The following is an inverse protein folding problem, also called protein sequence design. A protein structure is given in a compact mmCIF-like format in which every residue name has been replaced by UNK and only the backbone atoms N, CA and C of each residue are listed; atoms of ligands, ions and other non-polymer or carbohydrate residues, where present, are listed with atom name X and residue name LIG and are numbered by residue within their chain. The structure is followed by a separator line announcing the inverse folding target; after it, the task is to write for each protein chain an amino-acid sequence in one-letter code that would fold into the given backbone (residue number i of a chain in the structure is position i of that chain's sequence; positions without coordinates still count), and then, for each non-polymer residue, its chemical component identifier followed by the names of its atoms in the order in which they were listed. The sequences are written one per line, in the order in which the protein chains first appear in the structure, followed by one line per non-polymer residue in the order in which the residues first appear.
data_IF_566794805116
#
_entry.id   IF_566794805116
#
_cell.length_a   1.000
_cell.length_b   1.000
_cell.length_c   1.000
_cell.angle_alpha   90.00
_cell.angle_beta   90.00
_cell.angle_gamma   90.00
#
_symmetry.space_group_name_H-M   'P 1'
#
loop_
_entity.id
_entity.type
_entity.pdbx_description
1 polymer ?
#
# COMPACT_ATOMS: atom_id res chain seq x y z
N UNK A 1 -39.53 27.16 -32.63
CA UNK A 1 -38.93 25.71 -33.15
C UNK A 1 -37.63 25.49 -32.04
N UNK A 2 -37.33 25.01 -31.41
CA UNK A 2 -35.77 25.47 -30.75
C UNK A 2 -34.67 24.55 -32.23
N UNK A 3 -33.70 25.49 -32.23
CA UNK A 3 -32.83 25.67 -33.33
C UNK A 3 -31.99 24.74 -32.26
N UNK A 4 -31.82 22.99 -32.82
CA UNK A 4 -30.46 22.16 -32.45
C UNK A 4 -29.32 23.16 -32.13
N UNK A 5 -28.56 22.65 -31.67
CA UNK A 5 -26.98 23.13 -31.27
C UNK A 5 -26.26 22.93 -32.78
N UNK A 6 -25.12 23.17 -33.26
CA UNK A 6 -24.20 22.74 -34.42
C UNK A 6 -23.30 21.64 -33.79
N UNK A 7 -23.41 20.82 -34.06
CA UNK A 7 -22.14 19.47 -33.45
C UNK A 7 -21.02 19.74 -33.37
N UNK A 8 -20.57 20.92 -33.99
CA UNK A 8 -18.99 21.14 -33.88
C UNK A 8 -19.04 22.09 -32.94
N UNK A 9 -20.55 23.28 -32.10
CA UNK A 9 -20.31 24.03 -30.95
C UNK A 9 -20.49 22.91 -30.19
N UNK A 10 -21.08 21.89 -29.88
CA UNK A 10 -21.40 21.12 -28.91
C UNK A 10 -20.01 20.29 -28.41
N UNK A 11 -19.35 19.91 -29.65
CA UNK A 11 -17.93 19.44 -29.29
C UNK A 11 -16.85 20.55 -29.25
N UNK A 12 -17.33 21.93 -28.78
CA UNK A 12 -15.95 22.85 -29.00
C UNK A 12 -15.18 22.92 -30.11
N UNK A 13 -15.26 22.84 -31.16
CA UNK A 13 -14.17 22.50 -32.32
C UNK A 13 -14.91 23.28 -33.09
N UNK A 14 -13.86 23.86 -34.67
CA UNK A 14 -13.86 24.42 -35.89
C UNK A 14 -14.40 23.13 -36.94
N UNK A 15 -15.15 23.90 -37.58
CA UNK A 15 -15.51 22.85 -38.65
C UNK A 15 -14.44 21.75 -39.68
N UNK A 16 -13.02 22.52 -39.63
CA UNK A 16 -11.83 22.09 -40.08
C UNK A 16 -11.14 20.69 -39.62
N UNK A 17 -11.45 20.33 -38.22
CA UNK A 17 -11.08 19.76 -37.40
C UNK A 17 -11.12 18.43 -37.52
N UNK A 18 -10.00 17.83 -37.63
CA UNK A 18 -9.28 16.81 -38.04
C UNK A 18 -10.22 15.66 -36.95
N UNK A 19 -10.36 13.94 -37.50
CA UNK A 19 -10.30 13.11 -36.98
C UNK A 19 -10.22 13.25 -34.80
N UNK A 20 -8.96 13.20 -35.23
CA UNK A 20 -8.35 13.02 -33.73
C UNK A 20 -8.52 14.27 -33.01
N UNK A 21 -9.09 15.24 -33.10
CA UNK A 21 -9.52 16.58 -32.79
C UNK A 21 -10.75 16.71 -32.35
N UNK A 22 -11.91 15.64 -33.22
CA UNK A 22 -12.90 15.51 -32.97
C UNK A 22 -13.16 13.91 -31.77
N UNK A 23 -12.30 13.35 -31.90
CA UNK A 23 -11.93 12.45 -30.74
C UNK A 23 -11.64 13.08 -29.09
N UNK A 24 -11.10 13.59 -29.51
CA UNK A 24 -10.19 14.78 -28.56
C UNK A 24 -11.52 15.26 -27.79
N UNK A 25 -11.34 16.32 -28.44
CA UNK A 25 -12.63 17.13 -27.81
C UNK A 25 -14.28 16.32 -27.17
N UNK A 26 -14.41 14.77 -27.85
CA UNK A 26 -15.62 14.45 -27.36
C UNK A 26 -14.91 13.55 -25.63
N UNK A 27 -13.65 13.27 -26.00
CA UNK A 27 -13.24 12.58 -24.53
C UNK A 27 -13.39 13.32 -23.87
N UNK A 28 -12.87 15.14 -23.88
CA UNK A 28 -12.63 16.08 -22.73
C UNK A 28 -14.52 16.25 -21.78
N UNK A 29 -15.29 16.12 -23.12
CA UNK A 29 -16.70 16.17 -22.57
C UNK A 29 -17.05 15.02 -21.74
N UNK A 30 -16.62 13.94 -22.10
CA UNK A 30 -17.30 13.05 -21.87
C UNK A 30 -16.76 12.44 -20.30
N UNK A 31 -15.53 12.66 -19.94
CA UNK A 31 -15.10 12.39 -18.64
C UNK A 31 -15.77 13.90 -17.65
N UNK A 32 -16.06 14.98 -18.13
CA UNK A 32 -16.22 16.42 -17.33
C UNK A 32 -17.88 16.31 -17.34
N UNK A 33 -18.77 14.83 -17.63
CA UNK A 33 -19.95 15.40 -17.92
C UNK A 33 -20.32 13.59 -17.74
N UNK A 34 -19.64 12.89 -17.08
CA UNK A 34 -19.78 11.16 -17.21
C UNK A 34 -20.81 11.23 -15.80
N UNK A 35 -21.67 10.46 -15.58
CA UNK A 35 -22.60 10.03 -14.69
C UNK A 35 -22.10 9.92 -13.29
N UNK A 36 -20.66 9.00 -13.20
CA UNK A 36 -20.60 8.41 -12.31
C UNK A 36 -19.62 10.05 -11.09
N UNK A 37 -19.01 11.20 -12.08
CA UNK A 37 -18.45 11.45 -11.97
C UNK A 37 -19.74 13.14 -11.37
N UNK A 38 -20.96 13.02 -11.46
CA UNK A 38 -22.04 13.81 -11.81
C UNK A 38 -23.43 13.27 -11.58
N UNK A 39 -23.67 12.61 -10.06
CA UNK A 39 -24.48 11.62 -9.94
C UNK A 39 -25.71 12.59 -9.72
N UNK A 40 -26.91 12.38 -10.51
CA UNK A 40 -27.85 13.64 -10.02
C UNK A 40 -28.20 14.46 -10.60
N UNK A 41 -27.36 14.84 -11.67
CA UNK A 41 -27.62 15.84 -12.44
C UNK A 41 -27.45 15.53 -13.88
N UNK A 42 -28.84 16.32 -14.20
CA UNK A 42 -30.05 15.67 -15.25
C UNK A 42 -29.40 16.92 -16.37
N UNK A 43 -28.60 18.35 -16.09
CA UNK A 43 -28.24 19.05 -17.03
C UNK A 43 -26.44 18.24 -18.01
N UNK A 44 -25.74 17.75 -16.78
CA UNK A 44 -24.80 16.69 -17.24
C UNK A 44 -25.14 15.61 -18.09
N UNK A 45 -26.08 15.01 -17.96
CA UNK A 45 -26.44 13.93 -18.32
C UNK A 45 -27.23 14.20 -19.67
N UNK A 46 -27.74 15.15 -19.98
CA UNK A 46 -28.10 16.32 -21.56
C UNK A 46 -26.78 16.29 -21.99
N UNK A 47 -25.93 16.86 -21.40
CA UNK A 47 -24.89 17.55 -22.25
C UNK A 47 -23.75 16.09 -22.58
N UNK A 48 -23.75 15.07 -21.99
CA UNK A 48 -22.94 13.81 -22.00
C UNK A 48 -24.23 13.49 -23.52
N UNK A 49 -25.62 13.37 -23.36
CA UNK A 49 -26.18 12.90 -24.87
C UNK A 49 -26.00 13.69 -25.91
N UNK A 50 -25.99 14.73 -25.60
CA UNK A 50 -25.50 16.20 -26.88
C UNK A 50 -24.03 15.66 -27.50
N UNK A 51 -23.01 15.17 -26.49
CA UNK A 51 -21.61 15.05 -27.23
C UNK A 51 -21.40 14.01 -27.79
N UNK A 52 -22.18 12.86 -27.03
CA UNK A 52 -22.17 11.46 -27.62
C UNK A 52 -22.95 11.91 -29.23
N UNK A 53 -24.22 11.98 -29.27
CA UNK A 53 -24.73 12.27 -30.83
C UNK A 53 -24.00 13.16 -31.86
N UNK A 54 -22.82 14.31 -30.67
CA UNK A 54 -22.36 14.84 -32.23
C UNK A 54 -21.20 14.03 -32.35
N UNK A 55 -20.29 13.52 -31.56
CA UNK A 55 -19.27 12.84 -31.76
C UNK A 55 -19.92 11.23 -32.69
N UNK A 56 -20.74 11.00 -32.66
CA UNK A 56 -21.17 9.66 -33.79
C UNK A 56 -21.31 10.39 -35.21
N UNK A 57 -21.67 11.16 -35.37
CA UNK A 57 -21.78 11.61 -36.89
C UNK A 57 -20.42 12.27 -37.01
N UNK A 58 -19.87 12.95 -36.34
CA UNK A 58 -18.46 13.81 -36.53
C UNK A 58 -17.46 13.03 -36.95
N UNK A 59 -17.17 11.77 -35.97
CA UNK A 59 -16.58 10.64 -36.09
C UNK A 59 -16.52 9.85 -37.42
N UNK A 60 -17.93 9.52 -38.11
CA UNK A 60 -17.53 8.64 -39.15
C UNK A 60 -17.63 10.08 -39.97
N UNK A 61 -16.64 9.39 -41.25
CA UNK A 61 -16.63 10.40 -42.50
C UNK A 61 -17.66 10.53 -43.59
N UNK A 62 -18.19 9.68 -43.72
CA UNK A 62 -20.14 10.01 -44.65
C UNK A 62 -20.63 10.61 -43.93
N UNK A 63 -21.17 10.42 -42.33
CA UNK A 63 -22.29 10.79 -41.67
C UNK A 63 -22.05 12.51 -41.43
N UNK A 64 -20.42 12.50 -41.15
CA UNK A 64 -19.88 14.08 -41.42
C UNK A 64 -19.79 14.76 -42.32
N UNK A 65 -20.10 14.14 -43.79
CA UNK A 65 -19.87 14.50 -44.97
C UNK A 65 -21.91 15.07 -45.26
N UNK A 66 -22.69 13.98 -44.73
CA UNK A 66 -24.44 14.41 -44.88
C UNK A 66 -24.20 15.38 -43.78
N UNK A 67 -24.24 15.75 -42.99
CA UNK A 67 -24.38 16.28 -41.96
C UNK A 67 -23.65 18.26 -42.56
N UNK A 68 -22.55 18.00 -43.05
CA UNK A 68 -21.57 19.26 -43.54
C UNK A 68 -22.88 19.78 -44.86
N UNK A 69 -23.36 18.68 -45.35
CA UNK A 69 -24.09 19.55 -46.50
C UNK A 69 -25.68 19.58 -46.38
N UNK A 70 -26.07 18.87 -45.53
CA UNK A 70 -27.78 19.15 -45.53
C UNK A 70 -28.35 19.54 -43.82
N UNK A 71 -27.04 20.01 -42.71
CA UNK A 71 -27.18 20.24 -41.59
C UNK A 71 -27.99 18.76 -40.94
N UNK A 72 -28.40 19.45 -39.35
CA UNK A 72 -29.18 17.88 -38.86
C UNK A 72 -30.20 17.42 -39.83
N UNK A 73 -30.71 17.93 -40.99
CA UNK A 73 -31.45 17.02 -41.87
C UNK A 73 -30.89 16.22 -42.23
N UNK A 74 -29.83 16.04 -42.77
CA UNK A 74 -29.20 15.67 -43.51
C UNK A 74 -28.83 13.91 -42.84
N UNK A 75 -28.63 13.90 -41.47
CA UNK A 75 -28.78 12.79 -40.71
C UNK A 75 -29.66 12.10 -39.82
N UNK A 76 -30.63 13.10 -39.69
CA UNK A 76 -32.08 12.78 -39.17
C UNK A 76 -32.61 10.82 -39.96
N UNK A 77 -32.73 10.71 -40.58
CA UNK A 77 -33.03 9.55 -41.64
C UNK A 77 -32.26 8.29 -41.44
N UNK A 78 -30.68 8.43 -41.10
CA UNK A 78 -30.10 7.24 -41.51
C UNK A 78 -30.74 6.67 -40.52
N UNK A 79 -30.09 4.94 -40.25
CA UNK A 79 -29.96 4.07 -39.05
C UNK A 79 -29.31 4.59 -37.95
N UNK A 80 -30.33 5.00 -36.91
CA UNK A 80 -30.45 5.44 -35.91
C UNK A 80 -29.84 4.75 -35.25
N UNK A 81 -28.68 5.12 -34.65
CA UNK A 81 -28.10 4.68 -33.33
C UNK A 81 -29.15 5.79 -32.22
N UNK A 82 -30.19 5.33 -31.99
CA UNK A 82 -30.64 5.73 -30.58
C UNK A 82 -30.86 5.50 -29.65
N UNK A 83 -29.49 6.42 -29.06
CA UNK A 83 -28.88 6.26 -27.33
C UNK A 83 -30.32 6.45 -26.93
N UNK A 84 -31.14 5.78 -26.23
CA UNK A 84 -32.12 5.95 -25.62
C UNK A 84 -32.03 6.04 -24.12
N UNK A 85 -30.94 5.76 -23.60
CA UNK A 85 -30.14 5.55 -22.29
C UNK A 85 -28.93 5.88 -22.06
N UNK A 86 -28.07 6.23 -20.79
CA UNK A 86 -26.79 6.28 -20.71
C UNK A 86 -26.39 4.94 -21.14
N UNK A 87 -26.88 4.38 -20.62
CA UNK A 87 -26.13 2.73 -20.85
C UNK A 87 -25.69 2.25 -22.13
N UNK A 88 -26.82 2.84 -23.05
CA UNK A 88 -26.63 2.28 -24.66
C UNK A 88 -25.03 3.01 -25.12
N UNK A 89 -24.58 4.56 -24.63
CA UNK A 89 -24.23 5.34 -24.80
C UNK A 89 -22.46 4.46 -24.70
N UNK A 90 -22.82 4.63 -23.15
CA UNK A 90 -21.74 3.36 -22.47
C UNK A 90 -21.39 2.22 -23.18
N UNK A 91 -22.13 1.29 -23.80
CA UNK A 91 -21.76 0.20 -24.37
C UNK A 91 -21.57 0.47 -25.38
N UNK A 92 -21.68 1.43 -26.35
CA UNK A 92 -21.03 2.00 -27.78
C UNK A 92 -20.24 2.25 -28.08
N UNK A 93 -19.80 3.23 -26.68
CA UNK A 93 -18.92 4.01 -26.78
C UNK A 93 -17.52 3.34 -25.85
N UNK A 94 -17.65 1.97 -24.92
CA UNK A 94 -17.30 1.78 -24.26
C UNK A 94 -15.82 1.65 -24.43
N UNK A 95 -15.10 0.79 -25.54
CA UNK A 95 -14.03 0.52 -26.26
C UNK A 95 -13.13 1.90 -26.58
N UNK A 96 -13.90 2.79 -26.16
CA UNK A 96 -13.29 4.41 -26.07
C UNK A 96 -12.65 4.49 -24.51
N UNK A 97 -13.68 4.98 -23.86
CA UNK A 97 -13.33 5.08 -22.10
C UNK A 97 -12.91 3.84 -21.11
N UNK A 98 -13.06 2.87 -21.88
CA UNK A 98 -12.98 1.47 -20.73
C UNK A 98 -11.81 0.36 -21.09
N UNK A 99 -10.63 0.74 -20.45
CA UNK A 99 -9.38 -0.73 -20.44
C UNK A 99 -8.00 -0.53 -21.47
N UNK A 100 -7.44 -0.18 -21.11
CA UNK A 100 -5.80 -0.86 -21.93
C UNK A 100 -5.29 -0.62 -22.94
N UNK A 101 -5.53 0.86 -23.43
CA UNK A 101 -4.80 1.07 -24.96
C UNK A 101 -4.63 2.60 -25.09
N UNK A 102 -4.82 3.50 -23.56
CA UNK A 102 -4.36 4.55 -23.56
C UNK A 102 -3.11 5.22 -23.37
N UNK A 103 -2.33 3.91 -23.14
CA UNK A 103 -0.87 4.17 -23.10
C UNK A 103 -0.36 4.02 -24.96
N UNK A 104 -0.82 3.05 -25.45
CA UNK A 104 -0.17 2.35 -26.64
C UNK A 104 -0.84 2.98 -27.85
N UNK A 105 -1.61 3.60 -28.22
CA UNK A 105 -2.08 4.47 -29.68
C UNK A 105 -1.72 5.57 -29.69
N UNK A 106 -1.16 6.34 -28.79
CA UNK A 106 -1.01 8.13 -29.04
C UNK A 106 0.81 8.04 -29.65
N UNK A 107 1.38 6.62 -29.16
CA UNK A 107 2.64 6.21 -29.20
C UNK A 107 3.44 5.71 -30.36
N UNK A 108 2.26 5.63 -31.92
CA UNK A 108 3.31 5.63 -33.19
C UNK A 108 2.29 5.48 -34.32
N UNK A 109 2.90 7.06 -34.87
CA UNK A 109 2.62 7.06 -36.35
C UNK A 109 3.05 5.91 -37.05
N UNK A 110 2.93 5.48 -38.14
CA UNK A 110 3.47 4.13 -38.82
C UNK A 110 4.37 3.45 -39.16
N UNK A 111 4.26 2.05 -39.12
CA UNK A 111 5.15 0.97 -38.93
C UNK A 111 4.98 0.04 -39.13
N UNK A 112 4.50 -1.01 -40.09
CA UNK A 112 4.46 -2.54 -40.66
C UNK A 112 5.34 -2.90 -39.66
N UNK A 113 5.21 -3.86 -39.25
CA UNK A 113 6.16 -5.13 -38.66
C UNK A 113 5.70 -4.56 -36.32
N UNK A 114 5.40 -6.27 -36.00
CA UNK A 114 5.26 -6.50 -35.48
C UNK A 114 6.33 -6.47 -34.62
N UNK A 115 7.10 -5.73 -33.74
CA UNK A 115 7.90 -5.29 -32.82
C UNK A 115 7.84 -5.82 -31.69
N UNK A 116 7.63 -6.98 -31.12
CA UNK A 116 8.05 -7.35 -29.96
C UNK A 116 7.95 -6.81 -29.15
N UNK A 117 6.91 -5.99 -28.73
CA UNK A 117 6.87 -5.02 -26.86
C UNK A 117 7.89 -5.84 -26.20
N UNK A 118 8.98 -5.01 -25.69
CA UNK A 118 10.19 -5.46 -24.70
C UNK A 118 9.22 -5.29 -23.66
N UNK A 119 9.23 -6.12 -22.90
CA UNK A 119 8.18 -6.52 -21.50
C UNK A 119 9.24 -5.85 -20.69
N UNK A 120 8.52 -5.27 -19.50
CA UNK A 120 9.25 -5.10 -18.27
C UNK A 120 9.84 -6.36 -17.43
N UNK A 121 10.96 -6.49 -16.84
CA UNK A 121 11.38 -7.23 -16.09
C UNK A 121 10.04 -7.82 -14.87
N UNK A 122 9.91 -8.71 -14.37
CA UNK A 122 9.34 -8.87 -13.25
C UNK A 122 9.57 -8.07 -12.09
N UNK A 123 8.54 -7.89 -11.02
CA UNK A 123 9.11 -6.76 -9.97
C UNK A 123 9.39 -7.99 -8.55
N UNK A 124 10.27 -7.67 -7.89
CA UNK A 124 10.61 -7.93 -6.63
C UNK A 124 9.76 -7.49 -5.29
N UNK A 125 9.63 -8.37 -4.34
CA UNK A 125 8.88 -8.32 -3.34
C UNK A 125 10.03 -8.42 -2.07
N UNK A 126 9.90 -7.90 -0.91
CA UNK A 126 10.92 -8.18 0.11
C UNK A 126 10.28 -7.63 1.26
N UNK A 127 10.42 -8.26 2.59
CA UNK A 127 10.19 -7.95 4.07
C UNK A 127 11.10 -7.17 4.78
N UNK A 128 11.38 -5.82 4.85
CA UNK A 128 12.43 -5.57 5.73
C UNK A 128 11.76 -5.51 7.30
N UNK A 129 12.35 -6.09 8.28
CA UNK A 129 11.94 -5.61 9.43
C UNK A 129 12.51 -4.59 9.99
N UNK A 130 12.04 -3.85 10.68
CA UNK A 130 13.01 -2.58 11.75
C UNK A 130 11.98 -2.91 13.15
N UNK A 131 12.96 -2.87 13.53
CA UNK A 131 12.70 -1.68 15.37
C UNK A 131 12.22 -0.25 15.29
N UNK A 132 11.21 -0.38 16.25
CA UNK A 132 10.96 1.03 16.48
C UNK A 132 12.18 2.33 16.40
N UNK A 133 12.86 2.40 16.86
CA UNK A 133 13.84 3.29 17.38
C UNK A 133 14.50 3.51 15.69
N UNK A 134 14.67 2.62 14.98
CA UNK A 134 15.18 2.95 13.44
C UNK A 134 14.31 3.11 12.51
N UNK A 135 12.55 3.11 12.36
CA UNK A 135 11.70 3.66 12.10
C UNK A 135 11.69 4.86 12.98
N UNK A 136 11.92 5.36 13.38
CA UNK A 136 11.74 6.83 14.10
C UNK A 136 12.72 8.00 13.53
N UNK A 137 14.54 7.25 13.51
CA UNK A 137 15.38 7.58 12.69
C UNK A 137 15.88 7.82 11.72
N UNK A 138 14.96 6.93 10.87
CA UNK A 138 15.49 6.15 9.63
C UNK A 138 16.83 5.60 9.20
N UNK A 139 16.76 4.87 8.58
CA UNK A 139 17.88 3.67 8.84
C UNK A 139 18.30 3.70 6.35
N UNK A 140 19.54 3.31 6.73
CA UNK A 140 20.16 2.79 5.54
C UNK A 140 20.41 1.48 6.08
N UNK A 141 19.31 0.11 5.00
CA UNK A 141 19.75 -1.45 4.94
C UNK A 141 20.30 -1.67 4.13
N UNK A 142 21.24 -2.86 3.89
CA UNK A 142 21.23 -3.67 2.85
C UNK A 142 20.83 -4.72 2.67
N UNK A 143 19.85 -5.17 1.69
CA UNK A 143 19.22 -6.23 1.60
C UNK A 143 19.65 -7.15 0.71
N UNK A 144 19.87 -8.29 0.92
CA UNK A 144 19.82 -9.50 -0.54
C UNK A 144 18.30 -9.46 -1.33
N UNK A 145 19.20 -10.29 -2.07
CA UNK A 145 17.69 -10.27 -3.36
C UNK A 145 18.16 -11.22 -3.59
N UNK A 146 17.32 -12.45 -4.72
CA UNK A 146 18.14 -13.21 -5.56
C UNK A 146 17.37 -13.14 -7.21
N UNK A 147 18.66 -11.81 -8.06
CA UNK A 147 18.61 -11.51 -9.21
C UNK A 147 18.71 -12.68 -10.26
N UNK A 148 18.17 -12.78 -11.28
CA UNK A 148 18.92 -12.91 -12.56
C UNK A 148 19.37 -12.58 -13.26
N UNK A 149 20.67 -13.12 -13.17
CA UNK A 149 21.78 -12.00 -14.10
C UNK A 149 22.19 -13.39 -15.65
N UNK A 150 22.40 -12.27 -16.69
CA UNK A 150 22.85 -12.91 -17.95
C UNK A 150 23.81 -13.77 -17.52
N UNK A 151 23.81 -15.57 -17.77
CA UNK A 151 24.85 -16.56 -17.74
C UNK A 151 25.87 -15.79 -18.20
N UNK A 152 27.43 -15.74 -17.23
CA UNK A 152 28.61 -15.32 -17.82
C UNK A 152 29.04 -16.08 -19.12
N UNK A 153 28.50 -17.26 -19.52
CA UNK A 153 29.52 -18.26 -20.00
C UNK A 153 27.98 -18.45 -21.46
N UNK A 154 27.18 -18.00 -21.52
CA UNK A 154 26.92 -17.42 -22.97
C UNK A 154 25.91 -16.56 -23.04
N UNK A 155 26.44 -15.37 -22.17
CA UNK A 155 25.78 -14.07 -22.49
C UNK A 155 24.16 -13.81 -22.54
N UNK A 156 23.45 -14.75 -22.10
CA UNK A 156 22.20 -14.31 -21.97
C UNK A 156 21.61 -15.34 -23.76
N UNK A 157 22.67 -15.84 -24.22
CA UNK A 157 21.62 -16.94 -25.47
C UNK A 157 21.19 -17.86 -25.03
N UNK A 158 21.59 -18.76 -24.31
CA UNK A 158 21.00 -19.77 -23.71
C UNK A 158 22.42 -20.94 -24.24
N UNK A 159 22.83 -20.86 -25.33
CA UNK A 159 23.50 -21.10 -25.96
C UNK A 159 24.78 -21.84 -25.52
N UNK A 160 25.78 -22.63 -26.31
CA UNK A 160 26.72 -23.41 -25.67
C UNK A 160 27.80 -22.31 -26.23
N UNK A 161 29.08 -21.96 -25.89
CA UNK A 161 29.72 -21.29 -26.70
C UNK A 161 29.90 -21.28 -28.00
N UNK A 162 29.99 -20.61 -28.91
CA UNK A 162 30.16 -21.25 -30.15
C UNK A 162 29.45 -21.88 -30.72
N UNK A 163 27.85 -22.27 -30.35
CA UNK A 163 26.62 -22.22 -30.76
C UNK A 163 25.70 -20.72 -30.69
N UNK A 164 24.73 -21.05 -31.37
CA UNK A 164 23.72 -19.68 -31.95
C UNK A 164 22.39 -20.05 -31.88
N UNK A 165 21.62 -20.12 -31.33
CA UNK A 165 20.01 -20.11 -31.24
C UNK A 165 19.76 -19.72 -32.84
N UNK A 166 18.52 -21.16 -33.32
CA UNK A 166 19.05 -21.09 -34.47
C UNK A 166 17.21 -20.79 -34.86
N UNK A 167 16.93 -19.87 -36.09
CA UNK A 167 15.65 -19.19 -36.43
C UNK A 167 14.49 -20.29 -36.49
N UNK A 168 13.43 -20.45 -35.29
CA UNK A 168 12.29 -21.63 -35.66
C UNK A 168 11.77 -21.70 -37.46
N UNK A 169 12.01 -22.94 -37.51
CA UNK A 169 11.53 -23.20 -39.01
C UNK A 169 10.26 -22.82 -39.01
N UNK A 170 8.63 -23.07 -37.66
CA UNK A 170 7.54 -23.23 -38.08
C UNK A 170 7.17 -22.03 -38.30
N UNK A 171 7.67 -20.93 -37.19
CA UNK A 171 7.33 -19.41 -37.24
C UNK A 171 7.84 -18.64 -38.30
N UNK A 172 9.26 -19.04 -39.04
CA UNK A 172 10.60 -17.81 -39.71
C UNK A 172 11.24 -16.92 -39.01
N UNK A 173 10.88 -17.38 -37.29
CA UNK A 173 11.15 -16.11 -36.40
C UNK A 173 10.45 -15.59 -35.88
N UNK A 174 9.13 -15.72 -36.45
CA UNK A 174 7.75 -14.69 -36.06
C UNK A 174 7.54 -14.85 -34.48
N UNK A 175 7.71 -16.31 -34.10
CA UNK A 175 7.36 -16.68 -32.59
C UNK A 175 6.05 -17.13 -32.50
N UNK A 176 4.73 -16.96 -33.26
CA UNK A 176 3.39 -16.78 -33.78
C UNK A 176 3.00 -17.83 -34.65
N UNK A 177 2.17 -18.56 -35.22
CA UNK A 177 1.70 -18.77 -36.41
C UNK A 177 0.39 -18.98 -36.35
N UNK A 178 -0.23 -18.50 -37.58
CA UNK A 178 -1.07 -18.11 -38.09
C UNK A 178 -2.44 -19.28 -38.27
N UNK A 179 -2.66 -19.83 -37.96
CA UNK A 179 -4.48 -20.86 -38.17
C UNK A 179 -5.55 -19.91 -39.10
N UNK A 180 -5.73 -20.07 -40.33
CA UNK A 180 -7.07 -19.60 -41.08
C UNK A 180 -7.69 -20.97 -40.73
N UNK A 181 -8.90 -20.82 -40.49
CA UNK A 181 -10.34 -21.29 -40.85
C UNK A 181 -11.28 -20.58 -41.18
N UNK A 182 -11.57 -20.44 -42.61
CA UNK A 182 -12.72 -19.85 -43.79
C UNK A 182 -11.80 -18.12 -43.43
N UNK A 183 -12.84 -17.42 -42.80
CA UNK A 183 -13.15 -15.86 -42.61
C UNK A 183 -12.05 -15.76 -41.65
N UNK A 184 -11.87 -16.76 -40.79
CA UNK A 184 -11.24 -16.27 -39.46
C UNK A 184 -9.96 -16.46 -39.37
N UNK A 185 -9.30 -16.02 -38.98
CA UNK A 185 -7.49 -15.82 -38.36
C UNK A 185 -7.31 -15.51 -37.05
N UNK A 186 -7.14 -16.64 -37.07
CA UNK A 186 -6.15 -16.94 -34.86
C UNK A 186 -5.15 -16.92 -35.11
N UNK A 187 -4.59 -15.92 -34.37
CA UNK A 187 -3.25 -16.24 -34.04
C UNK A 187 -2.76 -16.87 -32.96
N UNK A 188 -2.07 -17.72 -33.21
CA UNK A 188 -1.58 -18.63 -31.92
C UNK A 188 0.08 -18.51 -31.28
N UNK A 189 0.53 -19.18 -30.22
CA UNK A 189 1.88 -18.49 -29.95
C UNK A 189 2.18 -20.15 -30.86
N UNK A 190 3.53 -19.90 -31.58
CA UNK A 190 4.12 -21.06 -32.31
C UNK A 190 4.71 -22.12 -31.27
N UNK A 191 4.15 -23.18 -31.22
CA UNK A 191 4.61 -24.19 -30.15
C UNK A 191 5.69 -25.10 -30.12
N UNK A 192 6.49 -24.72 -31.46
CA UNK A 192 7.52 -25.75 -31.45
C UNK A 192 9.16 -24.24 -30.47
N UNK A 193 8.20 -23.36 -30.69
CA UNK A 193 9.52 -22.32 -29.88
C UNK A 193 9.06 -21.49 -28.80
N UNK A 194 8.21 -21.67 -28.46
CA UNK A 194 7.20 -21.02 -27.08
C UNK A 194 6.85 -19.65 -27.30
N UNK A 195 6.96 -19.02 -28.73
CA UNK A 195 6.88 -17.85 -28.26
C UNK A 195 8.24 -16.85 -28.74
N UNK A 196 9.51 -17.50 -28.31
CA UNK A 196 10.52 -16.95 -28.59
C UNK A 196 11.22 -17.03 -30.17
N UNK A 197 10.51 -17.46 -31.16
CA UNK A 197 11.47 -17.28 -32.49
C UNK A 197 12.31 -17.92 -32.76
N UNK A 198 13.17 -18.17 -31.57
CA UNK A 198 14.42 -19.15 -31.91
C UNK A 198 14.05 -20.43 -30.86
N UNK A 199 15.12 -21.37 -31.48
CA UNK A 199 15.09 -22.31 -30.44
C UNK A 199 16.75 -22.67 -30.70
N UNK A 200 17.03 -23.28 -29.87
CA UNK A 200 18.28 -23.67 -29.17
C UNK A 200 18.47 -25.02 -29.62
N UNK A 201 19.60 -25.11 -29.92
CA UNK A 201 19.69 -26.68 -30.62
C UNK A 201 20.88 -27.51 -29.30
N UNK A 202 21.70 -25.73 -28.93
CA UNK A 202 22.46 -27.17 -28.19
C UNK A 202 22.87 -26.35 -26.89
N UNK A 203 22.17 -26.45 -25.97
CA UNK A 203 21.89 -25.34 -24.44
C UNK A 203 22.75 -24.82 -23.79
N UNK A 204 23.61 -23.93 -23.02
CA UNK A 204 24.59 -24.16 -22.33
C UNK A 204 24.57 -25.06 -21.38
N UNK A 205 25.53 -25.27 -20.92
CA UNK A 205 25.34 -26.27 -19.36
C UNK A 205 25.16 -25.68 -18.01
N UNK A 206 25.91 -24.41 -18.04
CA UNK A 206 25.62 -23.41 -16.68
C UNK A 206 23.93 -23.01 -16.74
N UNK A 207 23.37 -22.50 -17.47
CA UNK A 207 22.35 -21.83 -17.10
C UNK A 207 21.07 -22.67 -17.84
N UNK A 208 21.57 -23.94 -18.62
CA UNK A 208 20.78 -25.28 -19.21
C UNK A 208 19.59 -24.35 -19.89
N UNK A 209 20.67 -23.66 -20.87
CA UNK A 209 19.31 -23.04 -21.61
C UNK A 209 18.49 -21.69 -21.67
N UNK A 210 18.61 -21.12 -20.23
CA UNK A 210 17.66 -20.27 -19.68
C UNK A 210 18.41 -18.79 -20.13
N UNK A 211 19.98 -18.99 -20.40
CA UNK A 211 20.12 -17.90 -20.90
C UNK A 211 20.91 -16.86 -19.32
N UNK A 212 20.05 -17.15 -18.30
CA UNK A 212 20.11 -16.57 -16.99
C UNK A 212 20.74 -17.14 -15.81
N UNK A 213 21.59 -17.00 -14.89
CA UNK A 213 21.51 -17.46 -13.59
C UNK A 213 21.45 -16.56 -12.26
N UNK A 214 20.66 -17.35 -11.45
CA UNK A 214 20.12 -16.34 -10.05
C UNK A 214 21.31 -16.59 -9.37
N UNK A 215 21.85 -15.23 -9.14
CA UNK A 215 23.03 -15.01 -8.00
C UNK A 215 22.30 -13.69 -6.98
N UNK A 216 22.74 -14.14 -5.51
CA UNK A 216 22.39 -13.26 -4.74
C UNK A 216 23.13 -11.77 -4.74
N UNK A 217 22.24 -10.67 -4.88
CA UNK A 217 22.76 -9.48 -5.07
C UNK A 217 22.45 -8.26 -3.60
N UNK A 218 23.11 -8.08 -3.59
CA UNK A 218 22.93 -7.06 -1.79
C UNK A 218 22.51 -5.41 -2.64
N UNK A 219 21.85 -5.08 -1.68
CA UNK A 219 20.86 -3.52 -2.68
C UNK A 219 20.44 -3.26 -1.38
N UNK A 220 20.91 -2.00 -1.32
CA UNK A 220 20.80 -0.57 -0.15
C UNK A 220 19.46 0.10 -0.50
N UNK A 221 18.67 0.50 0.67
CA UNK A 221 17.70 0.71 1.07
C UNK A 221 17.43 1.77 1.82
N UNK A 222 17.32 2.87 1.17
CA UNK A 222 17.38 4.34 2.24
C UNK A 222 15.99 4.06 2.70
N UNK A 223 15.72 3.79 4.31
CA UNK A 223 14.01 4.32 4.65
C UNK A 223 13.83 5.30 4.95
N UNK A 224 13.07 5.90 4.73
CA UNK A 224 13.13 7.74 5.77
C UNK A 224 12.83 7.35 7.17
N UNK A 225 12.89 8.13 7.95
CA UNK A 225 12.22 8.18 9.44
C UNK A 225 11.02 8.96 9.10
N UNK A 226 10.00 8.06 9.98
CA UNK A 226 8.63 8.02 10.32
C UNK A 226 7.91 6.80 9.78
N UNK A 227 8.54 6.00 8.71
CA UNK A 227 7.87 4.92 8.66
C UNK A 227 6.93 4.12 8.81
N UNK A 228 5.87 3.65 8.64
CA UNK A 228 4.83 2.76 9.14
C UNK A 228 5.02 1.27 9.00
N UNK A 229 3.99 0.74 9.99
CA UNK A 229 4.22 -0.78 9.55
C UNK A 229 3.01 -0.99 8.08
N UNK A 230 3.57 -1.62 7.41
CA UNK A 230 2.68 -1.87 5.97
C UNK A 230 3.26 -0.80 4.78
N UNK A 231 4.04 0.09 5.27
CA UNK A 231 4.45 1.25 3.99
C UNK A 231 5.48 0.34 2.67
N UNK A 232 5.20 0.87 1.53
CA UNK A 232 6.46 0.64 0.72
C UNK A 232 7.44 1.40 0.39
N UNK A 233 8.70 0.96 -0.01
CA UNK A 233 9.47 1.57 -0.36
C UNK A 233 9.78 0.86 -1.80
N UNK A 234 10.01 1.63 -2.82
CA UNK A 234 10.08 1.66 -3.99
C UNK A 234 11.22 1.78 -4.36
N UNK A 235 12.14 1.14 -5.07
CA UNK A 235 13.79 0.70 -6.17
C UNK A 235 13.46 0.71 -7.22
N UNK A 236 13.48 1.53 -7.51
CA UNK A 236 13.38 1.46 -9.57
C UNK A 236 14.33 0.91 -10.22
N UNK A 237 14.41 -0.03 -10.90
CA UNK A 237 15.41 -0.66 -11.89
C UNK A 237 15.67 -1.75 -11.05
N UNK A 238 15.69 -2.49 -9.99
CA UNK A 238 16.41 -2.51 -8.96
C UNK A 238 15.25 -4.50 -8.69
N UNK A 239 14.50 -4.63 -9.69
CA UNK A 239 13.87 -6.11 -9.63
C UNK A 239 14.36 -6.80 -10.83
N UNK A 240 13.20 -7.84 -10.93
CA UNK A 240 14.08 -8.98 -12.54
C UNK A 240 14.50 -8.03 -13.44
N UNK A 241 15.75 -8.55 -14.52
CA UNK A 241 16.19 -8.17 -15.65
C UNK A 241 14.67 -8.62 -16.70
N UNK A 242 14.53 -8.10 -17.29
CA UNK A 242 13.68 -8.38 -18.65
C UNK A 242 14.39 -9.72 -19.40
N UNK A 243 13.31 -10.56 -19.62
CA UNK A 243 13.16 -11.85 -20.51
C UNK A 243 14.09 -11.34 -22.39
N UNK A 244 12.74 -10.42 -22.49
CA UNK A 244 13.15 -9.73 -24.18
C UNK A 244 13.94 -8.32 -23.91
N UNK A 245 14.64 -8.45 -23.27
CA UNK A 245 16.18 -6.90 -23.25
C UNK A 245 15.52 -6.08 -22.82
N UNK A 246 14.06 -5.58 -22.02
CA UNK A 246 13.29 -4.23 -21.68
C UNK A 246 14.08 -3.75 -20.49
N UNK A 247 13.39 -2.72 -19.88
CA UNK A 247 13.73 -2.03 -18.97
C UNK A 247 13.69 -3.43 -17.30
N UNK A 248 14.24 -3.62 -16.55
CA UNK A 248 14.35 -4.16 -15.03
C UNK A 248 12.92 -4.02 -14.53
N UNK A 249 12.38 -4.92 -13.50
CA UNK A 249 11.24 -4.88 -12.92
C UNK A 249 12.01 -3.60 -11.40
N UNK A 250 10.67 -3.66 -11.09
CA UNK A 250 11.35 -2.57 -9.53
C UNK A 250 11.15 -3.59 -8.52
N UNK A 251 12.03 -3.61 -6.99
CA UNK A 251 12.10 -3.63 -5.93
C UNK A 251 10.77 -3.21 -4.92
N UNK A 252 10.31 -3.55 -4.75
CA UNK A 252 9.22 -3.06 -3.64
C UNK A 252 9.89 -4.09 -1.81
N UNK A 253 9.98 -2.79 -1.06
CA UNK A 253 10.66 -3.38 -0.21
C UNK A 253 9.55 -3.11 1.15
N UNK A 254 8.76 -3.95 1.50
CA UNK A 254 7.74 -3.53 2.23
C UNK A 254 7.79 -4.10 3.92
N UNK A 255 7.66 -2.62 4.64
CA UNK A 255 8.39 -1.88 6.25
C UNK A 255 7.53 -3.04 6.88
N UNK A 256 8.08 -3.53 7.90
CA UNK A 256 7.22 -4.24 9.22
C UNK A 256 8.15 -3.93 10.00
N UNK A 257 7.38 -3.20 11.06
CA UNK A 257 7.93 -2.85 12.88
C UNK A 257 8.03 -4.10 13.61
N UNK A 258 8.83 -4.46 14.55
CA UNK A 258 8.53 -5.41 15.80
C UNK A 258 8.02 -4.17 16.73
N UNK A 259 6.86 -5.59 16.75
CA UNK A 259 5.98 -4.51 18.32
C UNK A 259 7.15 -4.63 19.67
N UNK A 260 7.12 -3.09 19.91
CA UNK A 260 8.06 -2.64 21.05
C UNK A 260 7.17 -3.09 22.37
N UNK A 261 8.52 -2.98 23.52
CA UNK A 261 8.07 -3.44 24.82
C UNK A 261 7.46 -2.47 25.24
N UNK A 262 7.64 -1.45 25.24
CA UNK A 262 7.46 -0.36 26.15
C UNK A 262 6.33 0.18 25.67
N UNK A 263 6.34 0.84 24.13
CA UNK A 263 6.15 1.74 22.62
C UNK A 263 4.77 0.98 22.40
N UNK A 264 3.34 1.87 22.00
CA UNK A 264 2.59 1.44 20.69
C UNK A 264 2.55 2.37 20.20
N UNK A 265 2.64 2.51 19.08
CA UNK A 265 2.61 3.48 18.19
C UNK A 265 0.87 3.51 17.43
N UNK A 266 0.25 4.37 17.24
CA UNK A 266 -1.20 5.07 16.53
C UNK A 266 -0.84 6.25 15.82
N UNK A 267 -0.64 5.74 14.52
CA UNK A 267 -0.28 6.86 13.55
C UNK A 267 1.31 7.35 14.13
N UNK A 268 1.11 9.28 13.96
CA UNK A 268 2.56 9.32 14.29
C UNK A 268 2.51 9.52 15.59
N UNK A 269 1.44 9.07 16.93
CA UNK A 269 1.63 9.22 18.37
C UNK A 269 2.53 7.79 18.49
N UNK A 270 2.93 7.68 20.02
CA UNK A 270 3.34 6.70 20.94
C UNK A 270 2.43 6.55 21.81
N UNK A 271 2.37 5.74 22.49
CA UNK A 271 1.45 5.28 24.00
C UNK A 271 2.26 4.69 24.60
N UNK A 272 2.72 5.17 26.10
CA UNK A 272 3.29 4.68 26.98
C UNK A 272 2.66 4.47 28.62
N UNK A 273 2.77 3.10 29.09
CA UNK A 273 1.93 3.00 30.30
C UNK A 273 3.37 2.81 31.09
N UNK A 274 3.01 4.25 32.08
CA UNK A 274 3.69 4.22 33.13
C UNK A 274 3.09 4.02 34.73
N UNK A 275 3.65 3.36 35.74
CA UNK A 275 4.01 2.71 36.56
C UNK A 275 3.91 4.21 37.25
N UNK A 276 3.28 4.08 38.65
CA UNK A 276 3.40 5.59 39.47
C UNK A 276 3.03 4.73 40.91
N UNK A 277 3.77 5.05 41.93
CA UNK A 277 3.25 5.06 43.03
C UNK A 277 1.92 5.88 43.86
N UNK A 278 1.18 5.27 44.71
CA UNK A 278 0.30 6.13 45.26
C UNK A 278 1.03 7.33 45.98
N UNK A 279 1.67 7.54 46.43
CA UNK A 279 2.40 8.67 47.11
C UNK A 279 2.99 9.61 46.02
N UNK A 280 3.42 9.16 44.68
CA UNK A 280 3.49 10.09 43.80
C UNK A 280 2.03 10.41 43.08
N UNK A 281 1.25 10.18 43.17
CA UNK A 281 0.07 10.30 42.37
C UNK A 281 -1.16 11.16 43.49
N UNK A 282 -0.70 11.21 44.75
CA UNK A 282 -1.57 11.97 45.71
C UNK A 282 -0.87 12.96 46.10
N UNK A 283 0.88 13.01 46.33
CA UNK A 283 1.74 14.55 46.35
C UNK A 283 2.09 15.11 45.13
N UNK A 284 2.23 14.91 44.27
CA UNK A 284 2.51 15.11 42.76
C UNK A 284 4.47 14.58 42.68
N UNK A 285 4.70 14.57 41.44
CA UNK A 285 5.80 13.94 41.46
C UNK A 285 6.46 14.54 39.89
N UNK A 286 7.89 14.66 40.33
CA UNK A 286 8.24 14.58 38.70
C UNK A 286 8.91 13.44 38.71
N UNK A 287 8.84 12.91 37.35
CA UNK A 287 9.39 11.27 37.22
C UNK A 287 10.25 11.24 35.67
N UNK A 288 11.10 10.82 35.70
CA UNK A 288 11.41 10.37 34.31
C UNK A 288 10.86 9.20 33.14
N UNK A 289 10.58 9.45 32.39
CA UNK A 289 9.82 9.29 31.04
C UNK A 289 10.70 8.74 30.02
N UNK A 290 11.01 7.35 29.75
CA UNK A 290 11.91 7.16 28.05
C UNK A 290 11.04 7.57 27.28
N UNK A 291 11.84 7.99 26.85
CA UNK A 291 11.34 8.21 24.96
C UNK A 291 12.15 7.59 24.49
N UNK A 292 12.15 7.78 22.40
CA UNK A 292 12.76 7.17 21.33
C UNK A 292 14.50 7.92 21.52
N UNK A 293 14.44 9.52 21.75
CA UNK A 293 15.42 10.19 21.73
C UNK A 293 16.20 10.61 22.98
N UNK A 294 15.98 9.70 24.11
CA UNK A 294 16.42 9.59 25.86
C UNK A 294 15.68 9.81 26.65
N UNK A 295 15.80 9.74 27.98
CA UNK A 295 13.85 10.21 28.80
C UNK A 295 14.17 11.60 28.86
N UNK A 296 12.59 11.87 29.45
CA UNK A 296 12.27 12.93 29.31
C UNK A 296 11.72 13.12 30.32
N UNK A 297 11.40 14.35 31.42
CA UNK A 297 10.81 14.67 32.85
C UNK A 297 9.52 14.80 32.55
N UNK A 298 8.97 14.80 33.26
CA UNK A 298 7.39 14.57 33.62
C UNK A 298 6.51 14.96 34.65
N UNK A 299 6.16 16.20 34.92
CA UNK A 299 5.10 16.60 35.85
C UNK A 299 3.92 15.62 36.44
N UNK A 300 3.79 15.10 37.56
CA UNK A 300 2.56 14.56 37.77
C UNK A 300 2.19 15.27 38.52
N UNK A 301 1.07 16.36 38.54
CA UNK A 301 0.38 17.06 39.34
C UNK A 301 -0.50 16.16 40.30
N UNK A 302 -0.56 16.84 42.03
CA UNK A 302 -0.90 16.22 43.51
C UNK A 302 -2.29 15.90 43.06
N UNK A 303 -2.70 14.88 43.52
CA UNK A 303 -4.51 14.16 43.40
C UNK A 303 -4.72 13.99 41.71
N UNK A 304 -3.17 13.14 40.92
CA UNK A 304 -3.18 13.04 39.78
C UNK A 304 -4.01 11.50 39.47
N UNK A 305 -4.88 11.04 39.16
CA UNK A 305 -6.10 10.05 39.03
C UNK A 305 -4.64 8.48 38.32
N UNK A 306 -5.64 7.82 38.83
CA UNK A 306 -4.98 6.03 37.69
C UNK A 306 -5.77 6.33 36.69
N UNK A 307 -4.87 5.67 35.71
CA UNK A 307 -5.43 5.63 34.28
C UNK A 307 -5.25 7.65 33.63
N UNK A 308 -4.94 8.29 34.10
CA UNK A 308 -4.66 9.60 33.54
C UNK A 308 -3.65 9.50 32.44
N UNK A 309 -3.85 10.75 31.81
CA UNK A 309 -2.68 10.96 30.22
C UNK A 309 -2.10 12.03 29.98
N UNK A 310 -0.94 12.02 30.13
CA UNK A 310 0.01 13.21 30.11
C UNK A 310 0.67 13.05 28.85
N UNK A 311 0.29 14.26 27.98
CA UNK A 311 1.18 14.39 26.69
C UNK A 311 2.77 15.28 26.93
N UNK A 312 3.74 14.39 26.14
CA UNK A 312 4.45 15.29 26.17
C UNK A 312 4.90 15.54 24.19
N UNK A 313 5.18 16.60 24.29
CA UNK A 313 4.75 17.53 22.57
C UNK A 313 5.96 16.97 21.95
N UNK A 314 5.71 16.41 20.84
CA UNK A 314 6.83 16.38 19.72
C UNK A 314 7.96 14.78 20.61
N UNK A 315 7.62 14.58 21.42
CA UNK A 315 8.33 12.79 21.63
C UNK A 315 7.76 11.83 20.80
N UNK A 316 6.86 11.79 19.78
CA UNK A 316 6.16 10.77 19.11
C UNK A 316 6.83 10.34 18.02
N UNK A 317 6.34 9.67 17.20
CA UNK A 317 6.78 9.47 15.37
C UNK A 317 7.14 10.87 14.45
N UNK A 318 8.43 10.70 13.76
CA UNK A 318 8.10 11.74 12.66
C UNK A 318 7.06 11.34 11.79
N UNK A 319 6.59 12.23 10.90
CA UNK A 319 5.99 11.61 9.55
C UNK A 319 7.01 11.81 8.27
N UNK A 320 6.91 10.29 7.86
CA UNK A 320 7.80 10.45 6.48
C UNK A 320 7.59 11.41 5.25
N UNK A 321 6.61 12.21 4.97
CA UNK A 321 5.80 13.30 4.21
C UNK A 321 6.55 14.46 4.92
N UNK A 322 7.08 14.54 5.92
CA UNK A 322 7.36 15.95 6.68
C UNK A 322 6.72 16.80 7.07
N UNK A 323 5.31 16.67 7.94
CA UNK A 323 4.62 17.33 8.68
C UNK A 323 4.78 17.56 9.93
N UNK A 324 5.85 16.89 10.31
CA UNK A 324 6.21 17.30 11.96
C UNK A 324 6.68 16.14 12.18
N UNK A 325 6.17 16.42 13.76
CA UNK A 325 6.57 14.74 15.40
C UNK A 325 5.34 14.88 15.69
N UNK A 326 4.56 13.44 15.83
CA UNK A 326 3.66 13.09 16.91
C UNK A 326 4.18 13.61 18.42
N UNK A 327 3.14 13.11 19.23
CA UNK A 327 3.53 13.66 20.69
C UNK A 327 3.57 11.85 21.34
N UNK A 328 4.33 11.44 22.44
CA UNK A 328 4.14 10.51 23.47
C UNK A 328 2.61 10.74 24.27
N UNK A 329 2.11 9.93 24.42
CA UNK A 329 1.17 9.79 25.87
C UNK A 329 1.50 8.40 26.56
N UNK A 330 1.57 9.15 27.30
CA UNK A 330 2.15 8.42 28.96
C UNK A 330 1.11 8.08 29.53
N UNK A 331 0.27 7.31 29.37
CA UNK A 331 -0.92 6.89 30.34
C UNK A 331 -0.69 5.91 31.79
N UNK A 332 -0.74 6.79 33.17
CA UNK A 332 0.17 6.57 34.73
C UNK A 332 -1.21 5.49 35.21
N UNK A 333 -0.97 4.81 35.60
CA UNK A 333 -1.28 4.04 36.94
C UNK A 333 -0.45 3.66 38.25
N UNK A 334 -1.22 3.28 38.77
CA UNK A 334 -0.95 2.89 40.33
C UNK A 334 -0.37 1.65 40.64
N UNK A 335 0.76 1.61 40.53
CA UNK A 335 1.62 0.15 41.08
C UNK A 335 1.14 -0.15 42.55
N UNK A 336 0.74 -1.31 43.11
CA UNK A 336 0.38 -1.70 43.96
C UNK A 336 1.50 -2.81 44.55
N UNK A 337 2.53 -2.04 45.42
CA UNK A 337 3.50 -3.36 45.74
C UNK A 337 2.91 -4.46 46.70
N UNK A 338 3.47 -5.75 45.69
CA UNK A 338 3.22 -6.97 46.59
C UNK A 338 4.10 -7.55 47.90
N UNK A 339 4.54 -6.72 48.13
CA UNK A 339 5.29 -6.71 49.95
C UNK A 339 5.46 -5.34 50.36
N UNK A 340 5.55 -5.29 51.42
CA UNK A 340 5.65 -4.00 52.32
C UNK A 340 6.58 -4.45 53.55
N UNK A 341 7.69 -3.02 53.76
CA UNK A 341 8.13 -3.18 55.06
C UNK A 341 7.43 -3.19 56.19
N UNK A 342 7.59 -3.63 57.27
CA UNK A 342 6.72 -3.25 58.62
C UNK A 342 6.48 -1.87 58.87
N UNK A 343 7.38 -0.95 58.45
CA UNK A 343 7.10 0.62 58.60
C UNK A 343 6.12 0.90 57.78
N UNK A 344 6.46 0.38 55.81
CA UNK A 344 5.19 1.00 55.46
C UNK A 344 4.09 0.34 55.71
N UNK A 345 3.77 -1.18 56.21
CA UNK A 345 2.73 -1.02 56.73
C UNK A 345 2.05 -0.56 57.84
N UNK A 346 2.65 -0.35 58.71
CA UNK A 346 2.08 0.70 59.98
C UNK A 346 1.39 1.29 59.17
N UNK A 347 2.64 2.46 58.69
CA UNK A 347 2.09 3.87 58.05
C UNK A 347 0.56 3.81 57.31
N UNK A 348 0.67 2.68 56.35
CA UNK A 348 -0.29 2.33 55.74
C UNK A 348 -1.93 1.92 56.62
N UNK A 349 -1.51 1.76 58.04
CA UNK A 349 -2.48 1.57 58.32
C UNK A 349 -3.48 2.83 59.28
N UNK A 350 -1.89 3.53 59.79
CA UNK A 350 -2.34 4.68 60.17
C UNK A 350 -3.43 5.46 59.26
N UNK A 351 -2.64 5.54 57.97
CA UNK A 351 -3.83 6.12 57.18
C UNK A 351 -5.00 5.29 56.91
N UNK A 352 -5.31 4.41 57.01
CA UNK A 352 -6.73 3.53 56.84
C UNK A 352 -7.62 3.76 57.75
N UNK A 353 -7.06 4.16 59.19
CA UNK A 353 -8.13 4.87 60.21
C UNK A 353 -8.44 5.82 59.71
N UNK A 354 -7.30 7.11 59.45
CA UNK A 354 -7.70 8.97 59.21
C UNK A 354 -8.78 8.62 57.85
N UNK A 355 -8.80 7.25 56.71
CA UNK A 355 -9.58 7.50 55.78
C UNK A 355 -10.66 6.83 56.26
N UNK A 356 -10.94 6.33 56.99
CA UNK A 356 -12.11 5.31 58.00
C UNK A 356 -12.06 3.95 56.83
N UNK A 357 -11.42 3.10 57.14
CA UNK A 357 -11.34 2.47 55.51
C UNK A 357 -10.99 1.10 56.21
N UNK A 358 -11.69 -0.12 55.84
CA UNK A 358 -11.81 -1.22 56.43
C UNK A 358 -10.75 -1.95 55.49
N UNK A 359 -9.49 -2.12 56.51
CA UNK A 359 -8.46 -3.14 56.00
C UNK A 359 -8.63 -3.79 56.84
N UNK A 360 -7.59 -5.59 55.90
CA UNK A 360 -7.64 -6.54 56.07
C UNK A 360 -6.75 -6.31 57.52
N UNK A 361 -6.92 -7.54 58.74
CA UNK A 361 -6.05 -8.08 59.99
C UNK A 361 -4.77 -8.11 59.42
N UNK A 362 -3.95 -7.83 60.26
CA UNK A 362 -2.72 -8.79 59.90
C UNK A 362 -2.48 -9.54 59.97
N UNK A 363 -1.79 -10.29 58.63
CA UNK A 363 -1.63 -11.29 58.40
C UNK A 363 -0.41 -12.17 59.18
N UNK A 364 -0.65 -12.65 60.25
CA UNK A 364 0.51 -13.38 61.07
C UNK A 364 1.02 -13.67 60.06
N UNK A 365 2.19 -14.37 60.30
CA UNK A 365 3.62 -15.11 59.75
C UNK A 365 2.58 -16.75 60.42
N UNK A 366 2.87 -17.59 59.41
CA UNK A 366 2.79 -18.89 59.58
C UNK A 366 3.43 -19.55 60.80
N UNK A 367 4.47 -18.94 61.02
CA UNK A 367 5.39 -19.13 62.14
C UNK A 367 4.97 -18.65 63.64
N UNK A 368 4.29 -17.52 63.24
CA UNK A 368 2.85 -16.70 64.61
C UNK A 368 2.09 -17.69 64.79
N UNK A 369 1.48 -18.17 63.51
CA UNK A 369 0.22 -19.40 63.83
C UNK A 369 0.24 -20.42 64.27
N UNK A 370 2.14 -20.89 64.36
CA UNK A 370 2.37 -21.83 64.61
C UNK A 370 2.58 -21.42 66.20
N UNK A 371 3.43 -20.76 66.17
CA UNK A 371 3.67 -20.21 68.25
C UNK A 371 2.34 -19.94 68.83
N UNK A 372 1.76 -19.58 68.19
CA UNK A 372 0.01 -19.18 69.00
C UNK A 372 -0.86 -20.55 68.85
N UNK A 373 -0.63 -21.66 67.93
CA UNK A 373 -1.03 -22.76 68.24
C UNK A 373 -0.64 -23.71 69.28
N UNK A 374 0.90 -23.52 69.26
CA UNK A 374 1.74 -24.01 70.37
C UNK A 374 1.60 -23.75 71.38
N UNK A 375 1.17 -22.86 71.75
CA UNK A 375 1.54 -21.99 73.11
C UNK A 375 0.53 -21.29 73.91
N UNK A 376 -0.78 -21.34 72.94
CA UNK A 376 -2.16 -21.29 73.50
C UNK A 376 -2.46 -22.14 74.07
N UNK A 377 -1.73 -23.28 74.65
CA UNK A 377 -2.06 -24.82 75.34
C UNK A 377 -1.49 -24.38 76.74
N UNK A 378 -0.52 -24.00 76.76
CA UNK A 378 0.14 -23.86 78.00
C UNK A 378 -0.57 -22.90 79.46
N UNK A 379 -1.13 -22.01 78.86
CA UNK A 379 -2.03 -20.68 79.32
C UNK A 379 -2.69 -21.35 80.62
N UNK A 380 -3.72 -22.27 79.93
CA UNK A 380 -5.11 -23.01 80.25
C UNK A 380 -4.78 -23.41 81.61
N UNK A 381 -3.55 -24.35 81.56
CA UNK A 381 -3.15 -25.38 82.48
C UNK A 381 -2.53 -24.60 83.86
N UNK A 382 -1.96 -23.43 83.97
CA UNK A 382 -1.57 -22.71 85.15
C UNK A 382 -2.54 -22.33 85.51
N UNK A 383 -3.50 -22.19 85.21
CA UNK A 383 -4.91 -21.31 85.99
C UNK A 383 -5.71 -22.79 86.35
N UNK A 384 -5.75 -23.88 86.14
CA UNK A 384 -6.98 -24.72 86.89
C UNK A 384 -5.80 -25.56 87.80
N UNK A 385 -4.98 -24.75 88.08
CA UNK A 385 -3.59 -25.51 89.55
C UNK A 385 -3.63 -24.61 90.54
N UNK A 386 -4.45 -23.12 90.62
CA UNK A 386 -4.27 -22.54 91.81
C UNK A 386 -6.10 -22.13 91.98
N UNK A 387 -6.66 -22.76 91.62
CA UNK A 387 -8.38 -22.36 91.99
C UNK A 387 -8.83 -24.10 92.89
#
# INVERSE_FOLDING_TARGET
MATKIDYYEVLGIERSASSGEISKAYRKLAIKYHPDSNPGDEEAVSRFKEAAEAYEVLSDSEKRARYDQYGHAGVEGGARANFHDVEDIMEAFGDIFGGGIFSDIFGRGGGRGGRRRVRKGADIQVRVTLDLEEAATGVDREIQVDRRVACGTCSGSGAKPGSQPETCSRCGGAGQVVQQAGILRVQTTCPSCGGQGTIITDPCGDCRGNGFTTQRVSINVAIPAGVDDGMRVRLASEGQPSPDGGPPGDCYCHISIRKHKLFEREGDHLILKMPITYTQAVLGSEIEVPTLNGPATLSVPAGSGSSEVFKLRGKGMPDPHGRGTGDLYVQTYIEVPKKLDPKQEELLRELAEYEHTNVSPHRKSFLESIRDYLFASTDEKEIKKKS
#
